data_IF_596962155253
#
_entry.id   IF_596962155253
#
_cell.length_a   1.000
_cell.length_b   1.000
_cell.length_c   1.000
_cell.angle_alpha   90.00
_cell.angle_beta   90.00
_cell.angle_gamma   90.00
#
_symmetry.space_group_name_H-M   'P 1'
#
loop_
_entity.id
_entity.type
_entity.pdbx_description
1 polymer ?
#
# COMPACT_ATOMS: atom_id res chain seq x y z
N UNK A 1 8.61 -39.07 10.84
CA UNK A 1 9.31 -37.44 10.94
C UNK A 1 10.28 -36.90 9.82
N UNK A 2 10.06 -37.04 8.52
CA UNK A 2 11.17 -36.65 7.60
C UNK A 2 10.23 -36.11 6.16
N UNK A 3 10.86 -34.80 5.86
CA UNK A 3 10.35 -34.33 4.77
C UNK A 3 10.62 -35.20 3.26
N UNK A 4 9.42 -35.73 2.76
CA UNK A 4 9.64 -36.21 1.11
C UNK A 4 8.39 -35.12 0.70
N UNK A 5 8.74 -34.27 0.13
CA UNK A 5 8.49 -33.69 -1.10
C UNK A 5 8.38 -34.12 -2.68
N UNK A 6 7.48 -34.77 -2.98
CA UNK A 6 7.23 -35.74 -3.98
C UNK A 6 7.16 -34.85 -5.02
N UNK A 7 8.38 -34.52 -5.77
CA UNK A 7 8.57 -33.83 -7.16
C UNK A 7 8.12 -35.00 -7.94
N UNK A 8 7.02 -34.97 -8.79
CA UNK A 8 6.44 -35.65 -9.79
C UNK A 8 7.82 -35.95 -10.32
N UNK A 9 7.79 -37.48 -11.01
CA UNK A 9 9.14 -38.00 -11.79
C UNK A 9 9.36 -37.65 -12.89
N UNK A 10 9.99 -36.77 -13.79
CA UNK A 10 10.36 -36.50 -15.22
C UNK A 10 11.68 -37.71 -15.86
N UNK A 11 11.14 -38.16 -15.88
CA UNK A 11 12.46 -39.11 -17.13
C UNK A 11 12.95 -38.17 -18.15
N UNK A 12 14.78 -38.14 -17.93
CA UNK A 12 15.50 -37.61 -18.46
C UNK A 12 15.92 -38.31 -20.06
N UNK A 13 15.33 -37.66 -20.86
CA UNK A 13 15.41 -39.03 -22.25
C UNK A 13 15.62 -37.61 -23.21
N UNK A 14 16.86 -36.87 -23.83
CA UNK A 14 16.68 -36.52 -25.43
C UNK A 14 16.18 -35.96 -26.06
N UNK A 15 15.39 -34.66 -26.22
CA UNK A 15 15.91 -34.12 -27.46
C UNK A 15 15.73 -31.71 -26.86
N UNK A 16 17.18 -31.82 -26.93
CA UNK A 16 18.05 -30.61 -26.33
C UNK A 16 17.67 -29.45 -28.04
N UNK A 17 16.61 -28.56 -28.55
CA UNK A 17 16.57 -27.70 -28.91
C UNK A 17 15.76 -26.27 -29.23
N UNK A 18 14.45 -26.71 -28.20
CA UNK A 18 12.99 -25.69 -28.17
C UNK A 18 12.43 -25.51 -27.07
N UNK A 19 12.80 -25.94 -25.89
CA UNK A 19 12.61 -26.03 -24.72
C UNK A 19 13.02 -24.72 -23.64
N UNK A 20 14.03 -24.41 -23.70
CA UNK A 20 14.45 -23.72 -23.07
C UNK A 20 13.71 -21.94 -23.06
N UNK A 21 13.42 -21.43 -24.17
CA UNK A 21 12.80 -20.61 -24.25
C UNK A 21 10.91 -20.62 -22.70
N UNK A 22 10.46 -21.36 -23.14
CA UNK A 22 9.21 -21.59 -22.79
C UNK A 22 9.77 -21.71 -21.18
N UNK A 23 11.07 -22.65 -19.99
CA UNK A 23 10.66 -22.19 -19.11
C UNK A 23 11.43 -21.05 -18.50
N UNK A 24 12.07 -20.17 -19.01
CA UNK A 24 12.14 -18.48 -19.01
C UNK A 24 11.24 -17.85 -18.70
N UNK A 25 9.89 -18.01 -20.22
CA UNK A 25 8.92 -17.01 -19.60
C UNK A 25 7.85 -17.51 -18.90
N UNK A 26 7.80 -18.67 -18.49
CA UNK A 26 7.24 -19.24 -17.54
C UNK A 26 7.73 -18.61 -15.93
N UNK A 27 8.89 -19.06 -15.69
CA UNK A 27 9.86 -18.42 -14.95
C UNK A 27 9.80 -16.77 -14.64
N UNK A 28 9.32 -15.98 -15.82
CA UNK A 28 9.26 -14.45 -15.95
C UNK A 28 8.36 -13.88 -15.56
N UNK A 29 6.45 -15.07 -15.93
CA UNK A 29 5.54 -14.95 -15.39
C UNK A 29 5.21 -15.31 -13.94
N UNK A 30 6.04 -15.72 -13.37
CA UNK A 30 5.81 -16.28 -12.10
C UNK A 30 6.37 -14.99 -11.29
N UNK A 31 7.06 -14.38 -11.37
CA UNK A 31 7.92 -13.41 -10.85
C UNK A 31 6.46 -11.98 -10.79
N UNK A 32 6.32 -11.89 -12.19
CA UNK A 32 5.26 -10.53 -12.17
C UNK A 32 4.14 -11.07 -10.92
N UNK A 33 3.38 -11.69 -10.84
CA UNK A 33 2.46 -12.37 -10.30
C UNK A 33 2.98 -11.07 -8.90
N UNK A 34 4.01 -11.34 -8.20
CA UNK A 34 4.67 -10.43 -7.02
C UNK A 34 4.07 -8.86 -6.42
N UNK A 35 3.96 -8.53 -7.23
CA UNK A 35 4.17 -6.82 -7.27
C UNK A 35 2.66 -6.64 -7.01
N UNK A 36 2.36 -6.33 -5.39
CA UNK A 36 1.02 -5.58 -5.04
C UNK A 36 1.70 -4.32 -4.80
N UNK A 37 1.27 -2.77 -4.84
CA UNK A 37 1.19 -2.05 -4.09
C UNK A 37 0.64 -2.27 -2.86
N UNK A 38 1.13 -1.48 -1.35
CA UNK A 38 0.81 -1.47 -0.20
C UNK A 38 -0.32 -0.74 0.17
N UNK A 39 -1.37 -1.05 0.38
CA UNK A 39 -2.76 0.02 0.79
C UNK A 39 -2.07 1.02 2.01
N UNK A 40 -2.45 1.99 1.26
CA UNK A 40 -2.15 3.08 2.69
C UNK A 40 -3.23 2.75 3.77
N UNK A 41 -2.93 2.63 4.65
CA UNK A 41 -3.97 2.69 6.16
C UNK A 41 -3.85 3.45 6.52
N UNK A 42 -4.89 4.80 6.73
CA UNK A 42 -5.04 5.69 7.55
C UNK A 42 -4.67 5.60 8.81
N UNK A 43 -4.86 4.50 9.42
CA UNK A 43 -4.41 5.05 11.17
C UNK A 43 -2.79 4.55 11.45
N UNK A 44 -2.25 4.34 10.35
CA UNK A 44 -1.06 2.83 10.46
C UNK A 44 0.49 4.43 9.95
N UNK A 45 -0.58 4.65 8.24
CA UNK A 45 -0.06 5.96 7.69
C UNK A 45 0.32 7.10 7.80
N UNK A 46 -0.69 7.67 8.38
CA UNK A 46 -1.19 9.02 8.30
C UNK A 46 -1.41 9.66 9.07
N UNK A 47 -2.25 8.87 10.54
CA UNK A 47 -2.91 9.46 11.82
C UNK A 47 -1.57 9.57 12.84
N UNK A 48 -0.44 8.66 12.65
CA UNK A 48 0.62 9.12 13.32
C UNK A 48 1.33 10.69 13.20
N UNK A 49 1.29 10.88 11.71
CA UNK A 49 1.85 12.05 10.93
C UNK A 49 1.28 13.01 11.45
N UNK A 50 -0.29 13.05 11.73
CA UNK A 50 -0.90 14.21 12.12
C UNK A 50 -1.22 14.33 13.77
N UNK A 51 -1.12 13.69 13.99
CA UNK A 51 -0.49 13.59 15.75
C UNK A 51 0.84 14.49 16.18
N UNK A 52 1.92 14.09 15.58
CA UNK A 52 2.93 14.65 15.79
C UNK A 52 3.29 15.91 15.49
N UNK A 53 2.53 16.21 14.02
CA UNK A 53 2.56 18.19 13.33
C UNK A 53 1.74 18.68 13.27
N UNK A 54 0.06 17.81 13.24
CA UNK A 54 -1.27 19.00 13.53
C UNK A 54 -1.98 19.43 14.65
N UNK A 55 -2.18 17.73 15.33
CA UNK A 55 -3.40 17.75 16.29
C UNK A 55 -3.39 18.44 17.47
N UNK A 56 -2.18 19.01 17.47
CA UNK A 56 -1.77 19.80 18.89
C UNK A 56 -2.52 21.01 18.82
N UNK A 57 -2.64 22.15 17.49
CA UNK A 57 -3.35 23.27 17.13
C UNK A 57 -4.15 22.93 16.31
N UNK A 58 -4.50 21.82 15.80
CA UNK A 58 -5.97 21.47 15.01
C UNK A 58 -6.58 20.36 15.11
N UNK A 59 -6.45 20.15 16.32
CA UNK A 59 -7.31 18.26 17.01
C UNK A 59 -8.59 19.23 17.79
N UNK A 60 -8.98 18.15 18.57
CA UNK A 60 -10.45 18.18 19.47
C UNK A 60 -10.51 19.45 20.43
N UNK A 61 -9.73 19.57 20.38
CA UNK A 61 -9.16 20.92 22.21
C UNK A 61 -9.71 22.10 21.44
N UNK A 62 -10.60 22.58 21.48
CA UNK A 62 -11.34 24.04 21.44
C UNK A 62 -10.47 25.14 21.55
N UNK A 63 -10.04 25.13 22.66
CA UNK A 63 -9.14 26.16 23.51
C UNK A 63 -7.79 26.20 22.89
N UNK A 64 -7.01 25.76 21.96
CA UNK A 64 -6.21 25.27 21.68
C UNK A 64 -6.30 25.12 20.21
N UNK A 65 -7.09 25.47 19.82
CA UNK A 65 -7.71 25.25 18.02
C UNK A 65 -7.37 26.74 17.15
N UNK A 66 -6.49 26.48 16.26
CA UNK A 66 -5.99 27.42 15.41
C UNK A 66 -6.98 27.32 14.33
N UNK A 67 -7.62 28.81 13.49
CA UNK A 67 -8.10 28.57 12.49
C UNK A 67 -9.36 28.17 12.27
N UNK A 68 -9.63 27.54 13.44
CA UNK A 68 -10.88 26.98 13.52
C UNK A 68 -10.98 25.72 12.53
N UNK A 69 -9.89 24.84 12.05
CA UNK A 69 -9.07 24.21 11.54
C UNK A 69 -9.43 22.98 12.34
N UNK A 70 -10.04 21.52 12.06
CA UNK A 70 -10.27 20.50 12.37
C UNK A 70 -9.56 19.29 11.91
N UNK A 71 -8.76 18.48 11.96
CA UNK A 71 -8.52 17.39 11.09
C UNK A 71 -8.35 16.32 11.55
N UNK A 72 -8.64 16.00 12.95
CA UNK A 72 -9.39 14.84 13.95
C UNK A 72 -10.34 14.40 13.25
N UNK A 73 -11.21 14.59 12.73
CA UNK A 73 -12.83 14.45 12.18
C UNK A 73 -12.38 14.59 10.54
N UNK A 74 -12.94 13.36 10.12
CA UNK A 74 -13.18 13.17 8.70
C UNK A 74 -14.16 14.50 8.14
N UNK A 75 -15.38 14.73 8.49
CA UNK A 75 -16.21 15.59 8.37
C UNK A 75 -15.97 16.78 8.01
N UNK A 76 -15.21 17.17 9.27
CA UNK A 76 -14.78 18.53 9.35
C UNK A 76 -13.85 19.05 8.59
N UNK A 77 -12.67 17.92 8.37
CA UNK A 77 -11.27 17.83 7.43
C UNK A 77 -12.11 18.18 5.61
N UNK A 78 -12.96 17.17 5.19
CA UNK A 78 -13.89 17.14 4.40
C UNK A 78 -14.69 18.35 3.89
N UNK A 79 -14.93 19.41 4.48
CA UNK A 79 -15.73 20.33 4.76
C UNK A 79 -14.79 21.73 4.65
N UNK A 80 -13.46 21.57 5.08
CA UNK A 80 -13.01 22.70 5.43
C UNK A 80 -11.52 22.37 3.91
N UNK A 81 -10.73 21.63 4.01
CA UNK A 81 -9.20 21.82 2.95
C UNK A 81 -9.03 20.41 2.68
N UNK A 82 -10.12 18.97 2.76
CA UNK A 82 -9.65 17.94 1.82
C UNK A 82 -10.85 18.01 1.12
N UNK A 83 -10.16 17.36 -0.54
CA UNK A 83 -11.22 16.66 -1.39
C UNK A 83 -10.48 15.28 -1.59
N UNK A 84 -11.78 14.35 -1.34
CA UNK A 84 -11.19 12.74 -1.43
C UNK A 84 -11.24 12.40 -3.21
N UNK A 85 -9.58 11.84 -3.19
CA UNK A 85 -9.57 11.17 -4.31
C UNK A 85 -9.03 12.57 -5.22
N UNK A 86 -8.75 13.81 -5.03
CA UNK A 86 -7.68 14.79 -5.75
C UNK A 86 -6.99 15.17 -4.74
N UNK A 87 -5.92 15.20 -4.31
CA UNK A 87 -5.00 15.73 -3.07
C UNK A 87 -4.65 17.47 -4.30
N UNK A 88 -5.05 17.16 -5.33
CA UNK A 88 -4.34 18.59 -6.16
C UNK A 88 -5.71 19.65 -6.01
N UNK A 89 -6.77 19.24 -5.31
CA UNK A 89 -8.14 20.01 -5.02
C UNK A 89 -8.24 20.40 -3.43
N UNK A 90 -7.36 19.65 -3.08
CA UNK A 90 -7.08 20.16 -1.76
C UNK A 90 -6.52 21.07 -1.08
N UNK A 91 -6.51 22.35 -0.50
CA UNK A 91 -5.74 23.16 0.04
C UNK A 91 -5.44 22.63 0.94
N UNK A 92 -4.24 22.13 0.87
CA UNK A 92 -3.05 21.59 2.02
C UNK A 92 -1.80 22.36 1.89
N UNK A 93 -1.75 23.46 2.25
CA UNK A 93 -0.51 24.23 2.07
C UNK A 93 -0.80 25.45 2.82
#
# INVERSE_FOLDING_TARGET
MKQSIVVGGICIGSAIRHTRFADSICFLLLIASSLSADEILFNEHVRPILVEHCLQCHGPDESRREAELRLDSEDAAKESVIVAGDPELSSFM
#
